data_IF_910266132781
#
_entry.id   IF_910266132781
#
_cell.length_a   1.000
_cell.length_b   1.000
_cell.length_c   1.000
_cell.angle_alpha   90.00
_cell.angle_beta   90.00
_cell.angle_gamma   90.00
#
_symmetry.space_group_name_H-M   'P 1'
#
loop_
_entity.id
_entity.type
_entity.pdbx_description
1 polymer ?
#
# COMPACT_ATOMS: atom_id res chain seq x y z
N UNK A 1 -0.67 11.91 -11.29
CA UNK A 1 -0.99 11.46 -10.12
C UNK A 1 -2.24 10.53 -9.66
N UNK A 2 -2.02 9.27 -9.10
CA UNK A 2 -3.33 8.12 -9.07
C UNK A 2 -3.86 8.43 -7.22
N UNK A 3 -4.69 8.22 -7.05
CA UNK A 3 -5.48 8.02 -5.78
C UNK A 3 -5.34 6.42 -5.13
N UNK A 4 -4.81 6.98 -4.19
CA UNK A 4 -3.99 5.74 -3.31
C UNK A 4 -5.35 5.09 -2.09
N UNK A 5 -5.87 3.83 -2.25
CA UNK A 5 -5.36 2.29 -3.04
C UNK A 5 -6.42 2.32 -4.18
N UNK A 6 -6.44 3.20 -4.89
CA UNK A 6 -7.71 2.76 -6.28
C UNK A 6 -7.12 1.80 -6.91
N UNK A 7 -7.95 1.15 -7.93
CA UNK A 7 -7.66 0.66 -9.06
C UNK A 7 -6.76 0.91 -9.63
N UNK A 8 -6.79 2.54 -10.17
CA UNK A 8 -5.86 2.93 -11.21
C UNK A 8 -4.57 3.07 -10.86
N UNK A 9 -4.45 3.43 -9.61
CA UNK A 9 -3.31 3.22 -8.74
C UNK A 9 -2.69 1.96 -8.78
N UNK A 10 -3.43 0.36 -8.55
CA UNK A 10 -3.17 -0.74 -8.89
C UNK A 10 -2.55 -1.19 -10.32
N UNK A 11 -3.14 -0.43 -10.92
CA UNK A 11 -3.13 -0.62 -12.73
C UNK A 11 -1.35 0.20 -12.78
N UNK A 12 -1.44 1.48 -12.98
CA UNK A 12 0.04 1.84 -12.56
C UNK A 12 1.03 1.27 -11.49
N UNK A 13 0.61 0.82 -10.38
CA UNK A 13 1.59 0.10 -9.62
C UNK A 13 2.10 -1.67 -10.59
N UNK A 14 0.77 -1.81 -11.36
CA UNK A 14 1.46 -3.18 -11.59
C UNK A 14 2.27 -2.70 -12.69
N UNK A 15 2.02 -2.04 -13.68
CA UNK A 15 2.19 -1.74 -15.17
C UNK A 15 3.99 -1.29 -14.84
N UNK A 16 4.46 -0.42 -13.49
CA UNK A 16 5.73 -0.61 -12.85
C UNK A 16 6.60 -1.65 -12.34
N UNK A 17 6.37 -2.51 -11.80
CA UNK A 17 6.66 -3.57 -11.66
C UNK A 17 7.21 -4.50 -12.98
N UNK A 18 6.20 -4.47 -13.94
CA UNK A 18 6.55 -4.97 -15.19
C UNK A 18 7.73 -4.62 -15.80
N UNK A 19 8.06 -3.43 -15.86
CA UNK A 19 8.97 -2.36 -16.72
C UNK A 19 9.97 -1.96 -15.60
N UNK A 20 10.05 -3.40 -14.30
CA UNK A 20 11.19 -3.17 -13.26
C UNK A 20 12.28 -4.03 -13.77
N UNK A 21 13.71 -3.17 -14.45
CA UNK A 21 14.95 -3.64 -14.80
C UNK A 21 15.50 -4.33 -13.16
N UNK A 22 15.47 -3.94 -12.33
CA UNK A 22 15.80 -4.23 -10.90
C UNK A 22 14.87 -5.78 -10.30
N UNK A 23 13.84 -5.70 -10.66
CA UNK A 23 13.01 -7.09 -10.47
C UNK A 23 13.71 -8.03 -11.92
N UNK A 24 13.96 -8.33 -12.66
CA UNK A 24 14.36 -8.76 -13.92
C UNK A 24 16.25 -9.36 -13.32
N UNK A 25 16.73 -8.18 -12.62
CA UNK A 25 18.02 -8.45 -12.55
C UNK A 25 18.10 -9.43 -11.30
N UNK A 26 16.96 -9.34 -10.79
CA UNK A 26 16.80 -10.17 -9.50
C UNK A 26 16.46 -11.78 -9.68
N UNK A 27 15.63 -12.36 -11.03
CA UNK A 27 15.89 -13.28 -11.75
C UNK A 27 16.76 -14.08 -12.23
N UNK A 28 17.48 -13.04 -12.93
CA UNK A 28 18.47 -13.14 -13.54
C UNK A 28 19.60 -14.11 -12.74
N UNK A 29 19.56 -13.69 -11.47
CA UNK A 29 20.84 -14.03 -10.54
C UNK A 29 21.37 -15.45 -9.88
N UNK A 30 21.98 -15.90 -9.30
CA UNK A 30 21.79 -17.04 -8.79
C UNK A 30 20.82 -17.70 -7.43
N UNK A 31 20.10 -18.19 -7.69
CA UNK A 31 18.95 -18.49 -7.09
C UNK A 31 17.43 -18.49 -7.71
N UNK A 32 17.56 -18.42 -8.79
CA UNK A 32 16.31 -18.00 -9.87
C UNK A 32 15.12 -16.64 -9.32
N UNK A 33 14.59 -16.62 -10.78
CA UNK A 33 13.49 -15.44 -10.31
C UNK A 33 12.37 -16.05 -9.39
N UNK A 34 11.89 -15.44 -8.66
CA UNK A 34 10.48 -16.12 -7.78
C UNK A 34 9.05 -15.98 -8.83
N UNK A 35 8.84 -17.12 -8.83
CA UNK A 35 7.63 -17.32 -9.80
C UNK A 35 6.67 -18.00 -8.75
N UNK A 36 5.32 -16.66 -8.87
CA UNK A 36 4.24 -17.19 -8.08
C UNK A 36 3.45 -16.46 -7.47
N UNK A 37 2.82 -16.54 -6.86
CA UNK A 37 1.67 -15.33 -6.35
C UNK A 37 2.01 -14.95 -4.89
N UNK A 38 1.78 -13.63 -5.10
CA UNK A 38 1.75 -12.95 -3.34
C UNK A 38 0.56 -11.22 -3.52
N UNK A 39 0.02 -12.14 -2.35
CA UNK A 39 -1.22 -11.63 -1.71
C UNK A 39 -0.76 -10.60 -1.23
N UNK A 40 -1.73 -9.19 -1.42
CA UNK A 40 -1.00 -8.11 -0.70
C UNK A 40 -2.48 -7.56 0.50
N UNK A 41 -2.78 -7.91 1.47
CA UNK A 41 -3.80 -7.12 2.09
C UNK A 41 -3.47 -6.20 2.74
N UNK A 42 -4.46 -4.98 2.27
CA UNK A 42 -4.28 -3.41 2.84
C UNK A 42 -5.67 -3.65 3.76
N UNK A 43 -5.21 -3.84 5.31
CA UNK A 43 -6.57 -3.75 6.59
C UNK A 43 -6.86 -3.04 7.00
N UNK A 44 -7.98 -2.97 7.23
CA UNK A 44 -8.61 -1.69 8.37
C UNK A 44 -8.61 -0.47 7.83
N UNK A 45 -8.82 -0.28 6.52
CA UNK A 45 -9.40 1.01 5.85
C UNK A 45 -10.34 2.04 6.48
N UNK A 46 -10.35 3.10 6.55
CA UNK A 46 -11.00 4.61 7.40
C UNK A 46 -12.01 4.44 7.00
N UNK A 47 -12.89 3.35 6.40
CA UNK A 47 -13.76 3.80 5.51
C UNK A 47 -15.09 4.57 6.37
N UNK A 48 -15.32 4.14 8.02
CA UNK A 48 -16.25 4.72 8.98
C UNK A 48 -15.82 5.97 9.46
N UNK A 49 -14.68 6.31 9.36
CA UNK A 49 -13.93 7.63 9.93
C UNK A 49 -13.65 9.02 8.80
N UNK A 50 -13.31 8.47 7.73
CA UNK A 50 -13.16 9.31 6.56
C UNK A 50 -14.76 9.36 5.71
N UNK A 51 -14.99 11.31 5.81
CA UNK A 51 -16.33 11.60 5.04
C UNK A 51 -15.84 12.09 3.75
N UNK A 52 -17.64 12.13 3.00
CA UNK A 52 -16.88 12.26 1.62
C UNK A 52 -16.15 14.01 2.01
N UNK A 53 -16.37 15.03 2.55
CA UNK A 53 -16.08 15.95 2.98
C UNK A 53 -14.24 16.13 2.86
N UNK A 54 -14.04 15.08 3.43
CA UNK A 54 -12.43 14.61 3.81
C UNK A 54 -11.57 14.12 2.36
N UNK A 55 -12.81 14.36 1.08
CA UNK A 55 -11.87 13.77 0.10
C UNK A 55 -11.54 14.84 -0.82
N UNK A 56 -10.63 14.25 -1.88
CA UNK A 56 -9.57 15.53 -2.23
C UNK A 56 -10.19 16.03 -3.37
N UNK A 57 -9.93 17.04 -3.71
CA UNK A 57 -10.76 18.25 -4.67
C UNK A 57 -10.89 17.53 -5.91
N UNK A 58 -9.80 16.90 -6.25
CA UNK A 58 -10.10 16.04 -7.69
C UNK A 58 -11.10 14.75 -7.50
N UNK A 59 -11.48 14.37 -6.93
CA UNK A 59 -12.71 13.07 -6.24
C UNK A 59 -13.86 13.73 -6.48
N UNK A 60 -13.94 15.17 -5.53
CA UNK A 60 -15.30 15.98 -5.18
C UNK A 60 -16.04 16.83 -6.10
N UNK A 61 -14.64 17.69 -6.42
CA UNK A 61 -14.67 19.33 -7.76
C UNK A 61 -15.33 18.99 -8.26
N UNK A 62 -15.82 17.96 -9.14
CA UNK A 62 -16.88 18.36 -10.04
C UNK A 62 -18.28 17.60 -9.76
N UNK A 63 -18.43 17.71 -8.51
CA UNK A 63 -20.02 17.24 -8.15
C UNK A 63 -20.62 18.42 -7.67
N UNK A 64 -21.82 18.66 -7.82
CA UNK A 64 -22.63 19.52 -7.80
C UNK A 64 -22.66 20.05 -6.53
N UNK A 65 -22.74 21.30 -6.02
CA UNK A 65 -22.31 22.33 -4.81
C UNK A 65 -23.29 21.42 -3.38
N UNK A 66 -25.20 21.18 -4.20
CA UNK A 66 -25.94 21.10 -3.11
C UNK A 66 -26.01 19.51 -2.95
N UNK A 67 -25.30 18.51 -3.94
CA UNK A 67 -25.29 17.12 -3.74
C UNK A 67 -23.65 16.71 -2.68
N UNK A 68 -22.82 17.77 -2.38
CA UNK A 68 -21.79 17.75 -1.70
C UNK A 68 -21.47 18.14 -0.27
N UNK A 69 -22.52 19.07 -0.02
CA UNK A 69 -23.00 19.63 0.99
C UNK A 69 -23.99 18.83 1.77
N UNK A 70 -24.73 18.37 1.27
CA UNK A 70 -25.98 17.01 1.11
C UNK A 70 -24.83 15.75 1.94
N UNK A 71 -24.19 15.34 1.58
CA UNK A 71 -23.59 14.15 1.48
C UNK A 71 -21.96 14.78 2.40
N UNK A 72 -21.84 15.26 2.84
CA UNK A 72 -20.41 16.09 3.17
C UNK A 72 -19.89 15.31 4.28
N UNK A 73 -21.02 15.04 5.85
CA UNK A 73 -21.19 14.32 6.65
C UNK A 73 -21.02 12.89 6.98
N UNK A 74 -21.20 12.58 5.91
CA UNK A 74 -21.66 10.73 5.47
C UNK A 74 -19.89 10.34 4.84
N UNK A 75 -20.16 9.60 6.43
CA UNK A 75 -18.67 8.13 5.96
C UNK A 75 -19.26 7.62 4.88
N UNK A 76 -17.39 7.03 4.37
CA UNK A 76 -17.27 6.29 3.14
C UNK A 76 -17.49 5.17 3.21
N UNK A 77 -17.79 4.60 4.13
CA UNK A 77 -18.50 3.13 4.62
C UNK A 77 -20.21 2.85 4.51
N UNK A 78 -20.81 3.82 4.72
CA UNK A 78 -22.17 4.03 4.48
C UNK A 78 -22.94 4.73 3.13
N UNK A 79 -21.64 5.61 2.58
CA UNK A 79 -22.51 6.23 1.68
C UNK A 79 -22.63 5.21 0.21
N UNK A 80 -22.36 3.95 -0.04
CA UNK A 80 -22.85 3.19 -0.72
C UNK A 80 -24.34 2.78 -0.52
N UNK A 81 -25.02 2.76 0.41
CA UNK A 81 -26.16 2.26 0.90
C UNK A 81 -27.14 3.55 0.67
N UNK A 82 -26.20 5.04 0.77
CA UNK A 82 -27.32 6.31 0.63
C UNK A 82 -27.44 6.77 -1.03
N UNK A 83 -26.13 6.73 -1.60
CA UNK A 83 -26.31 6.51 -3.40
C UNK A 83 -27.35 6.09 -3.71
N UNK A 84 -27.95 6.20 -4.63
CA UNK A 84 -29.10 4.91 -5.48
C UNK A 84 -28.29 5.72 -6.84
N UNK A 85 -28.91 4.61 -7.37
CA UNK A 85 -28.52 4.17 -9.07
C UNK A 85 -28.81 5.51 -10.05
N UNK A 86 -29.72 6.31 -9.66
CA UNK A 86 -30.24 7.65 -10.53
C UNK A 86 -29.29 8.67 -9.84
N UNK A 87 -28.84 8.84 -8.73
CA UNK A 87 -27.56 10.01 -8.60
C UNK A 87 -26.53 8.91 -8.76
N UNK A 88 -25.89 7.99 -8.65
CA UNK A 88 -24.75 7.55 -9.40
C UNK A 88 -24.63 7.71 -11.14
N UNK A 89 -25.05 7.59 -11.89
CA UNK A 89 -25.34 7.96 -13.06
C UNK A 89 -25.26 9.40 -13.15
N UNK A 90 -25.09 10.59 -12.39
CA UNK A 90 -24.56 11.65 -12.62
C UNK A 90 -23.30 12.16 -11.69
N UNK A 91 -22.72 11.13 -10.76
CA UNK A 91 -21.71 11.51 -10.44
C UNK A 91 -20.46 11.73 -11.64
N UNK A 92 -19.14 12.22 -11.17
CA UNK A 92 -18.23 12.47 -11.94
C UNK A 92 -17.51 11.19 -11.55
N UNK A 93 -16.51 10.72 -12.85
CA UNK A 93 -16.30 9.13 -13.02
C UNK A 93 -14.71 8.74 -12.48
N UNK A 94 -14.50 9.87 -11.57
CA UNK A 94 -13.48 9.88 -10.22
C UNK A 94 -14.61 9.23 -9.11
N UNK A 95 -14.99 9.70 -8.83
CA UNK A 95 -16.75 9.49 -7.43
C UNK A 95 -17.14 8.35 -7.98
N UNK A 96 -17.76 8.00 -9.10
CA UNK A 96 -18.39 6.62 -9.16
C UNK A 96 -17.16 5.31 -9.40
N UNK A 97 -16.14 5.45 -9.93
CA UNK A 97 -14.73 4.20 -9.63
C UNK A 97 -15.04 4.50 -8.15
N UNK A 98 -14.54 5.63 -7.33
CA UNK A 98 -14.44 5.35 -5.89
C UNK A 98 -15.66 4.54 -5.17
N UNK A 99 -16.73 4.74 -5.52
CA UNK A 99 -17.58 4.37 -5.17
C UNK A 99 -18.20 2.69 -5.58
N UNK A 100 -17.60 2.18 -6.82
CA UNK A 100 -17.93 0.93 -7.32
C UNK A 100 -17.01 0.37 -6.54
N UNK A 101 -15.82 0.62 -5.87
CA UNK A 101 -14.38 -0.04 -5.24
C UNK A 101 -14.68 -0.12 -4.10
N UNK A 102 -14.97 0.78 -3.29
CA UNK A 102 -15.93 0.53 -2.15
C UNK A 102 -16.82 -0.46 -1.67
N UNK A 103 -17.62 -0.77 -3.18
CA UNK A 103 -18.55 -1.65 -2.68
C UNK A 103 -18.45 -3.09 -3.20
N UNK A 104 -17.60 -2.92 -4.11
CA UNK A 104 -17.12 -4.23 -4.87
C UNK A 104 -15.89 -4.73 -4.27
N UNK A 105 -14.64 -3.60 -3.46
CA UNK A 105 -13.54 -4.44 -3.70
C UNK A 105 -12.86 -4.43 -2.62
N UNK A 106 -13.81 -4.01 -1.56
CA UNK A 106 -13.38 -3.99 -0.11
C UNK A 106 -13.95 -4.93 0.48
N UNK A 107 -13.44 -5.66 1.05
CA UNK A 107 -13.99 -7.46 1.80
C UNK A 107 -13.44 -6.87 3.15
N UNK A 108 -14.14 -7.05 4.18
CA UNK A 108 -14.37 -7.18 5.67
C UNK A 108 -13.36 -5.93 6.12
N UNK A 109 -13.49 -5.08 5.68
CA UNK A 109 -13.08 -3.72 5.64
C UNK A 109 -11.64 -3.45 5.38
N UNK A 110 -11.22 -4.75 4.06
CA UNK A 110 -9.71 -4.82 3.56
C UNK A 110 -10.01 -5.12 2.13
N UNK A 111 -8.65 -4.13 1.36
CA UNK A 111 -8.66 -4.44 0.09
C UNK A 111 -7.57 -5.75 -0.02
N UNK A 112 -7.90 -6.28 -0.82
CA UNK A 112 -7.18 -7.41 -0.94
C UNK A 112 -6.72 -7.72 -2.64
N UNK A 113 -4.93 -7.70 -2.82
CA UNK A 113 -4.65 -7.58 -4.39
C UNK A 113 -3.84 -8.70 -4.55
N UNK A 114 -4.35 -9.38 -5.44
CA UNK A 114 -3.20 -10.48 -6.17
C UNK A 114 -2.11 -10.16 -7.01
N UNK A 115 -1.23 -10.11 -7.03
CA UNK A 115 0.00 -10.13 -7.97
C UNK A 115 0.62 -11.48 -8.69
N UNK A 116 0.55 -11.79 -9.71
CA UNK A 116 1.54 -12.94 -10.18
C UNK A 116 2.63 -12.82 -10.69
N UNK A 117 3.22 -12.62 -10.29
CA UNK A 117 4.94 -12.65 -10.35
C UNK A 117 5.57 -13.50 -11.29
N UNK A 118 6.17 -13.75 -12.73
CA UNK A 118 7.22 -14.57 -12.70
C UNK A 118 8.38 -13.99 -13.71
N UNK A 119 9.46 -14.56 -12.95
CA UNK A 119 11.00 -14.53 -13.94
C UNK A 119 11.19 -12.94 -13.83
N UNK A 120 10.78 -12.33 -12.66
CA UNK A 120 10.90 -10.85 -12.75
C UNK A 120 9.66 -9.50 -13.17
N UNK A 121 8.92 -10.26 -14.15
CA UNK A 121 8.02 -9.76 -14.33
C UNK A 121 6.46 -9.45 -13.63
N UNK A 122 6.02 -8.81 -14.20
CA UNK A 122 4.35 -8.31 -12.90
C UNK A 122 2.94 -9.09 -14.08
N UNK A 123 3.26 -10.29 -14.32
CA UNK A 123 2.20 -10.98 -15.23
C UNK A 123 0.75 -10.46 -15.36
N UNK A 124 0.29 -10.21 -13.63
CA UNK A 124 -1.34 -10.32 -13.70
C UNK A 124 -1.27 -9.26 -12.11
N UNK A 125 -2.18 -8.46 -12.06
CA UNK A 125 -2.08 -7.76 -11.03
C UNK A 125 -4.11 -7.39 -10.29
N UNK A 126 -4.52 -8.53 -9.73
CA UNK A 126 -6.27 -8.94 -9.41
C UNK A 126 -6.70 -8.01 -8.07
N UNK A 127 -7.78 -7.47 -7.89
CA UNK A 127 -8.31 -6.98 -7.10
C UNK A 127 -9.23 -7.49 -6.27
N UNK A 128 -9.31 -8.79 -5.55
CA UNK A 128 -9.68 -9.81 -4.60
C UNK A 128 -10.92 -9.47 -4.54
N UNK A 129 -12.30 -10.16 -4.92
CA UNK A 129 -13.44 -9.92 -4.32
C UNK A 129 -14.11 -11.27 -3.51
N UNK A 130 -13.15 -11.99 -4.00
CA UNK A 130 -13.72 -13.41 -3.23
C UNK A 130 -12.08 -14.36 -2.40
N UNK A 131 -11.28 -13.40 -1.47
CA UNK A 131 -10.01 -13.69 -1.18
C UNK A 131 -9.85 -14.80 -0.63
N UNK A 132 -10.57 -15.71 0.34
CA UNK A 132 -10.61 -16.65 0.69
C UNK A 132 -10.79 -17.98 -0.31
N UNK A 133 -11.14 -17.80 -1.53
CA UNK A 133 -10.82 -18.60 -2.83
C UNK A 133 -9.61 -18.58 -2.97
N UNK A 134 -8.74 -18.10 -3.27
CA UNK A 134 -7.21 -18.14 -3.36
C UNK A 134 -6.61 -18.63 -2.64
N UNK A 135 -5.31 -19.65 -3.02
CA UNK A 135 -4.21 -19.84 -2.30
C UNK A 135 -2.89 -19.76 -2.64
N UNK A 136 -2.72 -18.49 -2.36
CA UNK A 136 -1.63 -17.59 -2.80
C UNK A 136 0.07 -18.09 -2.23
N UNK A 137 1.20 -17.93 -2.97
CA UNK A 137 2.33 -18.59 -2.44
C UNK A 137 2.98 -17.94 -0.90
N UNK A 138 2.48 -16.13 -0.82
CA UNK A 138 2.21 -15.40 0.61
C UNK A 138 1.47 -14.24 0.29
N UNK A 139 1.21 -14.55 1.45
CA UNK A 139 0.17 -13.57 1.47
C UNK A 139 0.87 -12.28 2.80
N UNK A 140 0.88 -11.11 2.42
CA UNK A 140 1.55 -9.69 3.20
C UNK A 140 0.55 -9.05 3.35
N UNK A 141 0.48 -8.74 4.88
CA UNK A 141 -0.63 -8.32 5.85
C UNK A 141 -0.11 -6.98 6.19
N UNK A 142 -0.57 -5.76 6.03
CA UNK A 142 -0.40 -4.57 7.24
C UNK A 142 -1.96 -4.03 6.76
N UNK A 143 -1.89 -2.84 8.01
CA UNK A 143 -2.91 -1.80 8.11
C UNK A 143 -2.69 -1.07 7.40
N UNK A 144 -3.84 -0.22 6.65
CA UNK A 144 -3.67 1.00 5.72
C UNK A 144 -2.44 1.83 6.11
N UNK A 145 -2.61 2.37 7.69
CA UNK A 145 -1.38 2.99 7.44
C UNK A 145 -0.05 2.61 7.15
N UNK A 146 0.22 1.71 7.69
CA UNK A 146 1.51 0.66 7.31
C UNK A 146 2.11 0.88 5.70
N UNK A 147 1.02 0.27 4.94
CA UNK A 147 1.11 0.62 3.74
C UNK A 147 1.28 1.54 3.19
N UNK A 148 0.24 2.67 3.47
CA UNK A 148 0.44 4.18 3.09
C UNK A 148 1.77 4.32 3.81
N UNK A 149 3.18 4.18 4.34
CA UNK A 149 4.07 4.58 4.90
C UNK A 149 5.24 4.09 4.05
N UNK A 150 4.84 3.13 3.33
CA UNK A 150 5.36 2.22 2.63
C UNK A 150 5.73 3.05 1.42
N UNK A 151 4.37 3.14 0.58
CA UNK A 151 4.08 3.69 -0.18
C UNK A 151 4.68 4.84 -0.03
N UNK A 152 5.15 6.25 1.01
CA UNK A 152 5.63 7.08 1.39
C UNK A 152 7.01 6.84 1.23
N UNK A 153 7.63 5.94 0.83
CA UNK A 153 9.33 5.58 0.92
C UNK A 153 9.47 5.18 2.12
N UNK A 154 8.95 4.38 3.31
CA UNK A 154 9.30 3.36 4.16
C UNK A 154 10.01 2.18 3.97
N UNK A 155 11.15 1.94 3.72
CA UNK A 155 11.48 0.67 3.28
C UNK A 155 10.77 -0.35 4.05
N UNK A 156 10.24 -1.68 3.02
CA UNK A 156 8.99 -2.68 3.38
C UNK A 156 9.79 -3.80 4.85
N UNK A 157 11.71 -3.43 4.52
CA UNK A 157 12.64 -4.26 5.49
C UNK A 157 11.91 -3.80 6.74
N UNK A 158 11.82 -2.09 6.98
CA UNK A 158 11.60 -2.31 8.17
C UNK A 158 10.46 -2.95 8.83
N UNK A 159 9.17 -2.14 7.97
CA UNK A 159 7.97 -2.58 8.32
C UNK A 159 7.95 -4.22 8.93
N UNK A 160 8.38 -4.96 7.98
CA UNK A 160 8.68 -6.38 8.75
C UNK A 160 9.48 -6.67 9.80
N UNK A 161 10.27 -6.17 10.11
CA UNK A 161 11.39 -6.36 11.47
C UNK A 161 10.74 -5.67 12.58
N UNK A 162 9.34 -4.61 12.22
CA UNK A 162 8.64 -3.76 13.47
C UNK A 162 7.54 -5.23 13.66
N UNK A 163 7.52 -5.55 12.70
CA UNK A 163 6.14 -6.43 12.77
C UNK A 163 4.50 -5.64 11.90
N UNK A 164 4.82 -4.77 11.83
CA UNK A 164 3.91 -3.66 11.08
C UNK A 164 3.50 -4.27 9.83
N UNK A 165 4.28 -4.74 8.52
CA UNK A 165 4.10 -5.71 7.69
C UNK A 165 4.02 -7.30 8.31
N UNK A 166 3.11 -8.18 8.18
CA UNK A 166 3.48 -9.63 9.05
C UNK A 166 3.33 -10.45 7.23
N UNK A 167 3.94 -11.48 6.88
CA UNK A 167 3.99 -12.65 5.98
C UNK A 167 3.50 -13.19 6.42
N UNK A 168 2.62 -14.57 5.56
CA UNK A 168 2.23 -15.65 5.98
C UNK A 168 2.78 -16.48 4.69
N UNK A 169 3.01 -17.56 4.71
CA UNK A 169 3.59 -18.27 3.61
C UNK A 169 4.94 -19.54 4.02
N UNK A 170 5.99 -20.31 3.46
CA UNK A 170 6.62 -21.17 3.44
C UNK A 170 7.88 -19.89 3.68
N UNK A 171 8.06 -19.87 5.67
CA UNK A 171 9.36 -18.92 6.01
C UNK A 171 10.68 -19.00 5.14
N UNK A 172 11.44 -20.36 4.79
CA UNK A 172 12.60 -20.47 4.21
C UNK A 172 12.77 -20.13 2.36
N UNK A 173 11.28 -20.20 2.04
CA UNK A 173 11.05 -19.43 0.45
C UNK A 173 11.53 -18.10 0.37
N UNK A 174 10.74 -17.12 2.07
CA UNK A 174 10.51 -16.07 1.97
C UNK A 174 11.78 -15.14 2.33
N UNK A 175 12.53 -15.86 3.28
CA UNK A 175 13.98 -15.50 3.24
C UNK A 175 14.82 -15.26 2.17
N UNK A 176 14.57 -16.25 1.49
CA UNK A 176 15.35 -16.69 -0.04
C UNK A 176 14.65 -15.03 -1.01
N UNK A 177 13.46 -14.82 -0.94
CA UNK A 177 13.28 -13.81 -1.92
C UNK A 177 13.13 -12.66 -0.64
N UNK A 178 13.69 -12.61 0.22
CA UNK A 178 13.11 -11.24 0.65
C UNK A 178 13.70 -9.77 -0.39
N UNK A 179 14.72 -9.62 -1.12
CA UNK A 179 14.83 -8.61 -1.65
C UNK A 179 13.80 -8.59 -2.45
N UNK A 180 13.17 -9.17 -3.20
CA UNK A 180 11.93 -9.16 -4.43
C UNK A 180 10.50 -8.19 -3.24
N UNK A 181 10.62 -8.49 -2.18
CA UNK A 181 9.77 -7.82 -1.22
C UNK A 181 9.95 -6.24 -0.66
N UNK A 182 11.55 -6.36 -1.14
CA UNK A 182 11.85 -4.38 -0.57
C UNK A 182 11.50 -4.41 -2.03
N UNK A 183 11.28 -4.91 -3.50
CA UNK A 183 11.75 -4.41 -4.47
C UNK A 183 9.82 -3.97 -4.77
N UNK A 184 9.36 -4.60 -4.44
CA UNK A 184 7.70 -4.59 -4.66
C UNK A 184 7.13 -2.97 -3.45
N UNK A 185 8.00 -2.36 -2.97
CA UNK A 185 7.32 -1.43 -2.14
C UNK A 185 7.94 -0.61 -2.78
N UNK A 186 9.94 -0.71 -3.27
CA UNK A 186 9.98 0.64 -3.56
C UNK A 186 9.77 0.80 -4.70
N UNK A 187 9.18 0.42 -5.44
CA UNK A 187 8.35 0.53 -6.79
C UNK A 187 6.80 0.78 -6.41
N UNK A 188 6.53 0.72 -5.22
CA UNK A 188 4.94 1.37 -5.01
C UNK A 188 5.13 2.86 -4.20
N UNK A 189 6.56 2.71 -3.79
CA UNK A 189 6.84 4.39 -3.60
C UNK A 189 7.58 4.87 -4.81
N UNK A 190 7.22 4.81 -6.34
CA UNK A 190 7.72 5.19 -6.81
C UNK A 190 6.24 6.18 -7.83
N UNK A 191 5.08 5.63 -7.91
CA UNK A 191 3.53 5.49 -8.25
C UNK A 191 3.42 6.99 -7.91
N UNK A 192 3.55 7.84 -8.51
CA UNK A 192 2.69 9.38 -8.17
C UNK A 192 1.73 8.92 -7.40
N UNK A 193 1.25 9.51 -5.90
CA UNK A 193 0.41 9.06 -5.36
C UNK A 193 -0.70 10.41 -4.27
N UNK A 194 -2.03 10.26 -4.34
CA UNK A 194 -3.06 11.18 -3.45
C UNK A 194 -3.30 10.09 -2.78
N UNK A 195 -3.12 10.26 -1.39
CA UNK A 195 -3.79 9.35 -0.20
C UNK A 195 -5.18 9.84 -0.11
N UNK A 196 -6.39 8.90 -0.37
CA UNK A 196 -7.70 8.97 -0.14
C UNK A 196 -7.37 9.00 1.27
N UNK A 197 -6.94 8.47 2.43
CA UNK A 197 -7.23 8.44 4.22
C UNK A 197 -6.26 9.51 4.45
N UNK A 198 -6.49 10.13 5.52
CA UNK A 198 -5.60 10.99 6.36
C UNK A 198 -4.20 9.89 7.17
N UNK A 199 -3.46 10.83 7.48
CA UNK A 199 -2.02 10.14 8.23
C UNK A 199 -1.70 9.62 9.21
N UNK A 200 -1.95 8.69 10.14
CA UNK A 200 -2.13 7.81 11.36
C UNK A 200 -0.27 8.26 11.76
N UNK A 201 0.07 9.06 12.58
CA UNK A 201 1.29 9.50 13.28
C UNK A 201 2.36 7.97 13.17
N UNK A 202 3.19 8.00 12.87
CA UNK A 202 3.48 6.67 13.18
C UNK A 202 4.69 6.36 14.24
N UNK A 203 4.97 5.09 15.12
CA UNK A 203 5.35 5.16 16.63
C UNK A 203 7.12 5.86 16.88
N UNK A 204 7.45 6.53 17.60
CA UNK A 204 9.08 6.87 17.05
C UNK A 204 9.77 5.50 17.36
N UNK A 205 9.75 4.63 17.90
CA UNK A 205 10.21 3.30 17.53
C UNK A 205 10.36 2.75 16.04
N UNK A 206 9.33 3.15 15.46
CA UNK A 206 9.69 2.34 13.77
C UNK A 206 10.27 3.69 12.71
N UNK A 207 10.36 4.81 13.39
CA UNK A 207 10.56 5.88 12.69
C UNK A 207 12.48 5.57 13.26
N UNK A 208 12.76 5.03 13.79
CA UNK A 208 14.60 4.72 14.10
C UNK A 208 14.74 3.80 13.25
N UNK A 209 13.69 2.56 13.54
CA UNK A 209 14.63 1.53 12.37
C UNK A 209 14.75 1.73 11.04
N UNK A 210 13.23 2.50 10.41
CA UNK A 210 13.12 3.10 9.15
C UNK A 210 14.65 3.71 8.53
N UNK A 211 15.02 4.33 10.06
CA UNK A 211 16.49 5.19 9.44
C UNK A 211 17.49 4.75 9.30
N UNK A 212 17.09 3.81 10.32
CA UNK A 212 18.40 2.55 10.62
C UNK A 212 18.61 1.46 8.75
N UNK A 213 17.65 1.16 8.40
CA UNK A 213 17.65 0.50 7.33
C UNK A 213 17.66 1.44 6.11
N UNK A 214 17.18 2.79 6.34
CA UNK A 214 17.81 3.69 4.84
C UNK A 214 19.16 3.88 5.11
N UNK A 215 19.66 4.26 5.75
CA UNK A 215 21.02 4.84 6.40
C UNK A 215 22.05 4.27 7.03
N UNK A 216 21.95 3.06 6.96
CA UNK A 216 23.08 1.93 7.69
C UNK A 216 24.09 2.47 8.59
N UNK A 217 24.90 3.36 7.26
CA UNK A 217 26.51 3.93 7.69
C UNK A 217 26.10 4.88 8.62
N UNK A 218 25.00 5.82 8.80
CA UNK A 218 24.86 6.92 9.75
C UNK A 218 24.54 6.93 10.97
N UNK A 219 23.57 6.08 10.95
CA UNK A 219 23.15 5.14 12.21
C UNK A 219 24.65 4.71 13.25
N UNK A 220 25.13 4.02 12.68
CA UNK A 220 26.36 3.49 13.01
C UNK A 220 27.36 4.95 13.36
N UNK A 221 27.39 5.78 12.41
CA UNK A 221 28.27 6.99 12.86
C UNK A 221 27.61 7.72 14.12
N UNK A 222 26.20 7.69 14.16
CA UNK A 222 25.37 7.88 15.11
C UNK A 222 26.05 7.99 16.67
N UNK A 223 25.79 6.09 16.66
CA UNK A 223 25.85 5.54 17.73
C UNK A 223 27.18 5.72 18.34
N UNK A 224 28.45 5.53 17.74
CA UNK A 224 29.95 5.60 18.01
C UNK A 224 30.01 7.38 18.29
N UNK A 225 29.39 8.12 18.01
CA UNK A 225 29.73 9.35 18.41
C UNK A 225 28.67 9.83 20.10
N UNK A 226 27.97 9.10 20.02
CA UNK A 226 26.99 9.08 21.46
C UNK A 226 27.89 7.78 21.96
N UNK A 227 28.11 6.86 22.19
CA UNK A 227 29.10 5.78 23.16
C UNK A 227 30.54 6.76 23.38
N UNK A 228 31.53 7.03 22.54
CA UNK A 228 32.45 8.71 22.52
C UNK A 228 32.12 9.47 23.85
N UNK A 229 30.68 9.99 23.72
CA UNK A 229 30.25 11.01 24.60
C UNK A 229 30.18 10.60 25.87
N UNK A 230 29.03 9.47 26.06
CA UNK A 230 28.93 8.65 27.06
C UNK A 230 30.12 8.23 27.66
N UNK A 231 31.76 7.50 27.00
CA UNK A 231 32.38 7.15 27.33
C UNK A 231 33.53 8.55 27.99
N UNK A 232 33.07 9.73 28.21
CA UNK A 232 34.07 10.77 28.34
C UNK A 232 34.84 10.60 27.72
N UNK A 233 35.23 10.44 26.01
CA UNK A 233 36.40 10.74 24.89
C UNK A 233 35.92 11.78 24.09
N UNK A 234 36.46 12.72 24.98
CA UNK A 234 36.81 14.22 24.37
C UNK A 234 37.73 15.11 25.11
#
# INVERSE_FOLDING_TARGET
>A
MYLYPSDAWLDEYARLLDESDALDDLSAGVGGGFAGTVHLVIADLPLGETTVGDLPDDIVGEVPAGLRDGLADVSLSELPSMVGDDVRAELPAASRALLEQIETNVVDGALHVLLELDGGDCTNAEVLTAPASRDPDFTVHGDYGTWRAVVDGRPPASAFLTGDLRVAGDRVRWLRHAAMFQLLGDVAGRVETTHLFERSSPSPGSLLVDEAVRHPAAVHRFARRQTLRTLGLF
#
